data_IF_833043358777
#
_entry.id   IF_833043358777
#
_cell.length_a   1.000
_cell.length_b   1.000
_cell.length_c   1.000
_cell.angle_alpha   90.00
_cell.angle_beta   90.00
_cell.angle_gamma   90.00
#
_symmetry.space_group_name_H-M   'P 1'
#
loop_
_entity.id
_entity.type
_entity.pdbx_description
1 polymer ?
#
# COMPACT_ATOMS: atom_id res chain seq x y z
N UNK A 1 -7.60 -19.98 3.66
CA UNK A 1 -6.29 -20.17 2.72
C UNK A 1 -6.00 -18.75 1.88
N UNK A 2 -6.84 -17.48 2.30
CA UNK A 2 -6.07 -15.99 1.65
C UNK A 2 -4.88 -15.52 2.11
N UNK A 3 -4.98 -15.59 3.40
CA UNK A 3 -4.01 -14.74 4.50
C UNK A 3 -2.20 -15.28 3.66
N UNK A 4 -1.99 -16.46 3.39
CA UNK A 4 -0.44 -17.24 3.42
C UNK A 4 0.11 -16.35 2.72
N UNK A 5 -0.59 -16.15 1.02
CA UNK A 5 -0.01 -15.80 -0.24
C UNK A 5 -0.01 -14.06 0.42
N UNK A 6 -0.43 -13.42 0.86
CA UNK A 6 -0.24 -11.92 1.33
C UNK A 6 0.93 -11.84 2.49
N UNK A 7 1.02 -12.74 3.30
CA UNK A 7 2.14 -12.72 3.91
C UNK A 7 3.46 -13.07 3.14
N UNK A 8 3.19 -13.73 2.72
CA UNK A 8 4.61 -14.42 1.55
C UNK A 8 4.84 -12.76 1.04
N UNK A 9 3.91 -12.78 -0.36
CA UNK A 9 4.07 -10.91 -0.72
C UNK A 9 4.75 -9.92 0.19
N UNK A 10 4.17 -9.64 1.52
CA UNK A 10 4.78 -8.55 1.93
C UNK A 10 6.52 -9.01 2.59
N UNK A 11 6.45 -10.12 2.94
CA UNK A 11 7.97 -11.12 3.06
C UNK A 11 8.69 -10.83 1.59
N UNK A 12 8.36 -11.01 0.53
CA UNK A 12 9.32 -10.75 -1.05
C UNK A 12 9.45 -9.23 -0.50
N UNK A 13 8.40 -7.75 -0.43
CA UNK A 13 8.96 -6.72 -0.69
C UNK A 13 10.06 -6.44 0.40
N UNK A 14 10.11 -6.93 1.83
CA UNK A 14 10.76 -6.76 2.61
C UNK A 14 12.44 -7.38 2.39
N UNK A 15 12.00 -8.34 1.98
CA UNK A 15 13.72 -9.20 1.31
C UNK A 15 14.00 -7.94 -0.09
N UNK A 16 13.03 -7.86 -0.83
CA UNK A 16 13.75 -7.15 -2.25
C UNK A 16 14.21 -5.51 -1.45
N UNK A 17 12.93 -5.04 -0.82
CA UNK A 17 13.72 -4.02 -0.22
C UNK A 17 15.16 -3.96 0.45
N UNK A 18 15.21 -5.14 1.39
CA UNK A 18 16.42 -5.10 2.48
C UNK A 18 17.87 -5.11 1.33
N UNK A 19 17.67 -5.43 0.36
CA UNK A 19 18.81 -6.11 -0.87
C UNK A 19 19.24 -4.85 -1.48
N UNK A 20 18.32 -3.58 -1.27
CA UNK A 20 18.71 -2.15 -1.97
C UNK A 20 19.70 -1.67 -0.59
N UNK A 21 20.78 -1.70 -0.77
CA UNK A 21 21.53 -1.16 0.50
C UNK A 21 22.64 0.07 -0.36
N UNK A 22 22.41 1.27 -0.63
CA UNK A 22 23.36 2.18 -1.31
C UNK A 22 24.44 2.29 -0.20
N UNK A 23 25.55 2.09 -1.15
CA UNK A 23 27.17 2.13 0.09
C UNK A 23 27.45 3.99 -0.19
N UNK A 24 28.30 4.29 0.83
CA UNK A 24 28.36 5.81 1.11
C UNK A 24 29.06 6.27 0.07
N UNK A 25 29.75 5.61 -0.82
CA UNK A 25 30.41 5.90 -2.16
C UNK A 25 30.22 4.91 -3.39
N UNK A 26 29.19 5.35 -3.54
CA UNK A 26 28.26 4.30 -4.70
C UNK A 26 29.19 4.65 -6.31
N UNK A 27 29.55 3.61 -6.28
CA UNK A 27 30.55 3.48 -8.04
C UNK A 27 29.47 3.82 -9.16
N UNK A 28 30.12 3.98 -10.50
CA UNK A 28 28.70 4.04 -11.60
C UNK A 28 27.95 2.54 -12.04
N UNK A 29 28.90 1.26 -11.41
CA UNK A 29 28.19 -0.29 -11.73
C UNK A 29 27.51 -0.29 -10.67
N UNK A 30 27.81 0.16 -9.50
CA UNK A 30 26.45 -0.12 -8.36
C UNK A 30 24.95 0.74 -8.61
N UNK A 31 25.29 1.84 -8.93
CA UNK A 31 24.28 3.13 -9.04
C UNK A 31 23.22 2.69 -10.71
N UNK A 32 24.27 2.35 -11.57
CA UNK A 32 23.14 1.24 -12.72
C UNK A 32 22.52 -0.07 -12.26
N UNK A 33 23.19 -0.76 -11.10
CA UNK A 33 22.53 -1.42 -10.93
C UNK A 33 21.72 -1.44 -9.77
N UNK A 34 21.70 -0.55 -9.04
CA UNK A 34 20.72 -0.06 -8.29
C UNK A 34 19.39 0.34 -8.60
N UNK A 35 19.68 1.63 -9.57
CA UNK A 35 18.47 1.88 -10.53
C UNK A 35 17.76 0.80 -11.05
N UNK A 36 18.23 -0.02 -11.88
CA UNK A 36 18.06 -1.41 -12.42
C UNK A 36 16.91 -1.57 -11.32
N UNK A 37 17.07 -2.30 -10.29
CA UNK A 37 16.69 -3.03 -9.35
C UNK A 37 15.20 -2.49 -8.45
N UNK A 38 15.34 -1.10 -8.32
CA UNK A 38 14.54 0.02 -7.73
C UNK A 38 13.90 -0.03 -8.81
N UNK A 39 13.98 0.26 -10.03
CA UNK A 39 12.94 0.33 -11.14
C UNK A 39 12.20 -0.47 -10.90
N UNK A 40 12.24 -1.48 -11.15
CA UNK A 40 11.66 -3.19 -11.37
C UNK A 40 10.83 -3.08 -9.90
N UNK A 41 11.54 -2.88 -8.95
CA UNK A 41 10.53 -3.26 -7.86
C UNK A 41 9.41 -2.37 -7.82
N UNK A 42 9.66 -0.96 -8.02
CA UNK A 42 9.17 0.25 -8.04
C UNK A 42 7.91 -0.03 -9.04
N UNK A 43 8.21 -0.38 -10.36
CA UNK A 43 7.07 -0.40 -11.27
C UNK A 43 6.04 -1.69 -10.68
N UNK A 44 6.57 -2.91 -10.00
CA UNK A 44 5.94 -4.03 -9.69
C UNK A 44 4.91 -3.72 -8.11
N UNK A 45 5.60 -2.60 -7.36
CA UNK A 45 4.58 -1.95 -6.40
C UNK A 45 4.12 -1.18 -6.42
N UNK A 46 4.00 -0.71 -8.14
CA UNK A 46 2.93 0.83 -8.52
C UNK A 46 1.71 -0.14 -9.16
N UNK A 47 2.15 -1.06 -9.59
CA UNK A 47 0.70 -1.82 -10.16
C UNK A 47 -0.36 -2.53 -8.37
N UNK A 48 0.51 -3.25 -7.97
CA UNK A 48 0.26 -3.92 -6.43
C UNK A 48 -0.44 -2.61 -5.54
N UNK A 49 -0.12 -1.25 -5.77
CA UNK A 49 -0.67 -0.51 -5.46
C UNK A 49 -1.96 -0.01 -5.79
N UNK A 50 -2.05 0.00 -7.27
CA UNK A 50 -2.68 0.30 -7.75
C UNK A 50 -4.10 -1.09 -7.88
N UNK A 51 -3.66 -2.20 -7.36
CA UNK A 51 -4.73 -3.13 -7.40
C UNK A 51 -5.73 -2.49 -5.36
N UNK A 52 -4.31 -2.77 -4.89
CA UNK A 52 -4.69 -2.47 -3.22
C UNK A 52 -6.10 -1.22 -2.98
N UNK A 53 -5.48 0.16 -3.89
CA UNK A 53 -6.11 1.43 -3.40
C UNK A 53 -7.85 0.87 -4.60
N UNK A 54 -7.87 0.30 -5.20
CA UNK A 54 -9.01 0.11 -5.74
C UNK A 54 -10.04 -0.86 -4.71
N UNK A 55 -9.53 -2.10 -4.19
CA UNK A 55 -10.12 -3.02 -3.77
C UNK A 55 -10.56 -1.93 -1.77
N UNK A 56 -9.76 -1.13 -1.51
CA UNK A 56 -10.32 -0.44 -0.69
C UNK A 56 -11.34 0.68 -1.09
N UNK A 57 -11.26 1.69 -2.34
CA UNK A 57 -12.16 2.30 -2.52
C UNK A 57 -13.57 1.55 -3.20
N UNK A 58 -13.31 -0.06 -3.24
CA UNK A 58 -14.64 -0.37 -3.80
C UNK A 58 -15.20 -1.24 -2.54
N UNK A 59 -14.49 -1.72 -1.64
CA UNK A 59 -15.27 -2.02 -0.35
C UNK A 59 -15.51 -0.70 0.28
N UNK A 60 -14.75 0.49 1.02
CA UNK A 60 -15.51 1.40 1.25
C UNK A 60 -16.61 2.04 0.85
N UNK A 61 -17.01 1.89 -0.58
CA UNK A 61 -17.92 2.53 -0.99
C UNK A 61 -19.35 1.24 -0.61
N UNK A 62 -19.01 -0.23 -1.11
CA UNK A 62 -20.17 -0.76 -0.27
C UNK A 62 -20.53 -0.75 1.25
N UNK A 63 -19.45 -0.53 1.78
CA UNK A 63 -19.32 0.03 3.57
C UNK A 63 -20.30 1.36 3.41
N UNK A 64 -20.12 2.45 3.05
CA UNK A 64 -21.07 3.64 2.45
C UNK A 64 -22.26 3.74 2.31
N UNK A 65 -22.96 2.55 1.33
CA UNK A 65 -23.87 2.23 0.58
C UNK A 65 -24.56 1.59 1.62
N UNK A 66 -24.35 0.16 1.78
CA UNK A 66 -24.54 -0.93 3.16
C UNK A 66 -25.68 0.37 4.33
N UNK A 67 -24.37 0.99 4.79
CA UNK A 67 -24.78 2.46 6.05
C UNK A 67 -25.82 3.11 5.60
N UNK A 68 -25.89 3.59 4.60
CA UNK A 68 -26.95 4.26 3.58
C UNK A 68 -28.56 3.90 3.58
N UNK A 69 -28.10 2.59 2.79
CA UNK A 69 -29.59 1.67 3.00
C UNK A 69 -30.23 1.39 3.99
N UNK A 70 -29.15 1.02 5.01
CA UNK A 70 -29.89 0.49 6.49
C UNK A 70 -30.35 1.68 6.95
N UNK A 71 -29.54 2.76 6.76
CA UNK A 71 -30.08 4.19 7.43
C UNK A 71 -31.51 4.11 7.54
N UNK A 72 -31.69 4.44 6.37
CA UNK A 72 -33.14 5.01 5.48
C UNK A 72 -34.27 4.18 5.88
N UNK A 73 -33.88 2.92 6.03
CA UNK A 73 -34.80 2.06 6.83
C UNK A 73 -35.01 1.80 8.22
N UNK A 74 -34.27 2.50 8.50
CA UNK A 74 -34.00 2.14 9.99
C UNK A 74 -35.12 3.14 10.50
N UNK A 75 -36.05 2.85 12.08
CA UNK A 75 -36.94 3.91 12.58
C UNK A 75 -36.47 4.20 13.76
N UNK A 76 -37.23 5.07 14.56
CA UNK A 76 -36.37 6.01 15.51
C UNK A 76 -35.52 7.23 15.48
N UNK A 77 -35.02 7.78 16.61
CA UNK A 77 -34.35 9.19 16.55
C UNK A 77 -32.67 8.43 15.70
N UNK A 78 -32.66 10.16 15.32
CA UNK A 78 -31.43 10.25 14.19
C UNK A 78 -30.11 9.26 14.81
N UNK A 79 -30.33 9.28 16.45
CA UNK A 79 -28.58 8.51 17.02
C UNK A 79 -29.36 7.68 16.84
N UNK A 80 -30.37 6.88 17.19
CA UNK A 80 -30.36 4.88 16.82
C UNK A 80 -30.47 4.78 15.67
N UNK A 81 -31.34 5.47 14.58
CA UNK A 81 -30.84 4.81 13.41
C UNK A 81 -29.07 5.01 12.48
N UNK A 82 -28.49 5.88 12.94
CA UNK A 82 -27.06 5.75 13.21
C UNK A 82 -25.83 4.79 13.57
N UNK A 83 -26.52 4.12 15.04
CA UNK A 83 -26.24 3.37 15.79
C UNK A 83 -26.73 2.00 15.02
N UNK A 84 -27.72 1.84 14.06
CA UNK A 84 -28.53 0.98 13.90
C UNK A 84 -27.49 0.45 12.43
N UNK A 85 -27.91 1.42 11.61
CA UNK A 85 -26.73 1.81 10.28
C UNK A 85 -25.56 1.15 10.07
N UNK A 86 -24.84 1.39 11.43
CA UNK A 86 -23.32 0.43 11.23
C UNK A 86 -23.40 -0.57 11.81
N UNK A 87 -24.13 -1.00 12.98
CA UNK A 87 -24.18 -1.86 13.16
C UNK A 87 -24.75 -3.20 12.18
N UNK A 88 -25.59 -2.92 11.45
CA UNK A 88 -25.85 -3.56 10.21
C UNK A 88 -24.83 -3.76 9.18
N UNK A 89 -24.04 -2.62 8.84
CA UNK A 89 -23.31 -2.61 8.08
C UNK A 89 -22.29 -3.44 8.26
N UNK A 90 -21.42 -3.58 9.86
CA UNK A 90 -20.45 -4.56 10.48
C UNK A 90 -20.99 -5.94 10.45
N UNK A 91 -22.02 -6.86 10.08
CA UNK A 91 -22.61 -7.71 10.35
C UNK A 91 -22.67 -8.48 8.92
N UNK A 92 -23.37 -7.54 7.87
CA UNK A 92 -23.21 -8.05 6.53
C UNK A 92 -22.17 -8.38 6.26
N UNK A 93 -22.26 -9.73 5.12
CA UNK A 93 -21.22 -10.58 4.57
C UNK A 93 -20.85 -9.95 3.20
N UNK A 94 -19.75 -9.89 2.71
CA UNK A 94 -19.47 -10.04 1.25
C UNK A 94 -19.65 -11.06 -0.33
N UNK A 95 -21.14 -11.26 -0.27
CA UNK A 95 -21.19 -11.64 -1.49
C UNK A 95 -21.58 -13.52 -0.77
N UNK A 96 -20.98 -14.40 -1.05
CA UNK A 96 -20.78 -15.72 -0.98
C UNK A 96 -19.75 -15.90 0.24
N UNK A 97 -18.73 -15.01 0.48
CA UNK A 97 -17.86 -14.73 1.79
C UNK A 97 -18.26 -15.18 3.43
N UNK A 98 -17.60 -15.72 3.83
CA UNK A 98 -18.10 -15.57 5.16
C UNK A 98 -16.84 -13.84 5.90
N UNK A 99 -16.53 -13.67 5.17
CA UNK A 99 -16.15 -11.74 5.55
C UNK A 99 -17.78 -11.29 5.67
N UNK A 100 -17.43 -10.53 6.92
CA UNK A 100 -17.98 -9.07 7.08
C UNK A 100 -17.47 -8.03 6.26
N UNK A 101 -18.36 -6.93 5.79
CA UNK A 101 -17.97 -5.88 5.05
C UNK A 101 -16.47 -4.91 6.07
N UNK A 102 -17.20 -4.97 7.34
CA UNK A 102 -15.93 -4.60 8.13
C UNK A 102 -14.70 -4.95 8.14
N UNK A 103 -14.53 -6.65 8.20
CA UNK A 103 -13.26 -7.59 8.28
C UNK A 103 -12.88 -7.27 6.65
N UNK A 104 -13.25 -7.51 5.24
CA UNK A 104 -13.19 -7.15 4.28
C UNK A 104 -12.26 -5.57 4.16
N UNK A 105 -12.95 -4.63 4.58
CA UNK A 105 -12.53 -3.31 4.87
C UNK A 105 -11.05 -3.03 5.27
N UNK A 106 -11.36 -3.46 6.80
CA UNK A 106 -9.43 -3.84 7.73
C UNK A 106 -8.78 -4.41 6.88
N UNK A 107 -9.00 -5.24 5.58
CA UNK A 107 -8.15 -6.02 5.46
C UNK A 107 -7.53 -5.53 4.14
N UNK A 108 -8.71 -4.76 3.29
CA UNK A 108 -8.32 -3.83 2.17
C UNK A 108 -7.62 -2.58 2.40
N UNK A 109 -7.67 -2.01 3.69
CA UNK A 109 -7.00 -0.96 4.26
C UNK A 109 -5.69 -1.08 4.34
N UNK A 110 -5.92 -2.59 5.17
CA UNK A 110 -3.79 -2.83 5.57
C UNK A 110 -3.19 -2.73 4.62
N UNK A 111 -3.71 -3.56 3.51
CA UNK A 111 -2.98 -3.74 2.26
C UNK A 111 -2.53 -2.64 1.72
N UNK A 112 -3.61 -1.63 1.44
CA UNK A 112 -3.56 -0.17 1.15
C UNK A 112 -2.29 0.73 1.16
N UNK A 113 -2.44 0.41 2.61
CA UNK A 113 -1.03 1.21 3.68
C UNK A 113 0.03 0.73 3.56
N UNK A 114 -0.15 -0.60 3.58
CA UNK A 114 1.15 -1.32 3.20
C UNK A 114 2.10 -1.01 1.73
N UNK A 115 1.26 -0.99 0.80
CA UNK A 115 1.45 -0.60 -0.61
C UNK A 115 2.09 0.56 -0.28
N UNK A 116 1.53 1.86 0.36
CA UNK A 116 1.51 2.73 0.33
C UNK A 116 3.15 3.06 0.50
N UNK A 117 3.46 2.64 1.92
CA UNK A 117 5.06 2.52 2.44
C UNK A 117 5.83 1.87 1.79
N UNK A 118 5.50 0.74 1.42
CA UNK A 118 6.79 0.27 0.35
C UNK A 118 7.20 1.30 -0.74
N UNK A 119 5.72 1.76 -1.76
CA UNK A 119 6.01 2.55 -2.91
C UNK A 119 7.06 3.67 -2.45
N UNK A 120 6.56 4.56 -0.97
CA UNK A 120 7.32 5.70 -0.44
C UNK A 120 8.92 5.19 0.43
N UNK A 121 9.18 3.92 0.55
CA UNK A 121 10.64 3.52 0.57
C UNK A 121 11.40 3.57 -0.25
N UNK A 122 10.90 2.98 -1.18
CA UNK A 122 11.63 2.72 -2.85
C UNK A 122 11.37 4.27 -3.41
N UNK A 123 10.92 5.20 -3.16
CA UNK A 123 11.10 6.28 -3.33
C UNK A 123 12.21 7.06 -2.75
N UNK A 124 11.86 6.85 -1.28
CA UNK A 124 13.77 7.42 -0.48
C UNK A 124 14.58 6.62 -0.71
N UNK A 125 14.72 5.79 -1.16
CA UNK A 125 15.99 5.00 -1.57
C UNK A 125 16.20 5.53 -2.91
N UNK A 126 15.60 5.58 -3.75
CA UNK A 126 15.83 6.75 -5.47
C UNK A 126 16.60 8.10 -5.27
N UNK A 127 15.96 8.77 -4.49
CA UNK A 127 16.30 9.85 -4.33
C UNK A 127 17.46 9.92 -3.10
N UNK A 128 17.73 8.71 -2.49
CA UNK A 128 19.25 8.87 -2.34
C UNK A 128 20.30 8.81 -2.60
N UNK A 129 20.01 7.18 -3.58
CA UNK A 129 21.17 7.33 -4.87
C UNK A 129 21.57 8.47 -5.61
N UNK A 130 20.29 9.34 -5.80
CA UNK A 130 20.07 10.88 -6.86
C UNK A 130 20.87 11.41 -6.46
N UNK A 131 20.71 11.54 -5.25
CA UNK A 131 21.87 12.67 -4.30
C UNK A 131 23.31 12.13 -4.27
N UNK A 132 23.47 10.90 -3.92
CA UNK A 132 25.16 10.07 -4.22
C UNK A 132 25.83 10.65 -5.26
N UNK A 133 24.69 10.29 -6.25
CA UNK A 133 25.09 10.87 -8.15
C UNK A 133 25.47 12.06 -8.27
N UNK A 134 24.55 13.14 -7.53
CA UNK A 134 25.32 14.52 -7.84
C UNK A 134 26.47 14.95 -6.55
N UNK A 135 26.46 14.47 -5.50
CA UNK A 135 27.46 14.83 -5.10
C UNK A 135 28.96 14.03 -5.58
N UNK A 136 28.63 12.69 -6.41
CA UNK A 136 30.19 12.23 -6.94
C UNK A 136 30.10 13.01 -8.33
N UNK A 137 29.84 13.75 -8.39
CA UNK A 137 30.11 14.76 -9.82
C UNK A 137 30.63 15.84 -9.57
N UNK A 138 30.03 16.23 -8.36
CA UNK A 138 30.51 17.88 -7.95
C UNK A 138 31.79 17.58 -7.56
N UNK A 139 32.51 16.22 -6.88
CA UNK A 139 33.61 16.35 -6.30
C UNK A 139 34.80 16.14 -7.24
N UNK A 140 34.66 15.27 -8.29
CA UNK A 140 35.19 15.49 -9.27
C UNK A 140 35.59 16.40 -10.20
N UNK A 141 34.42 17.31 -10.14
CA UNK A 141 34.43 18.43 -10.77
C UNK A 141 35.55 19.39 -9.86
N UNK A 142 35.37 19.68 -8.92
CA UNK A 142 36.21 20.31 -7.60
C UNK A 142 37.71 19.98 -7.91
N UNK A 143 38.03 18.00 -7.71
CA UNK A 143 39.63 17.60 -8.01
C UNK A 143 40.26 17.69 -9.49
N UNK A 144 39.43 18.06 -10.46
CA UNK A 144 40.14 18.96 -11.91
C UNK A 144 40.64 19.98 -11.60
#
# INVERSE_FOLDING_TARGET
MADSSWAEKMRSYEREIANIQVPAEPDKTDITRLESLIDTLYSKARFDLARAKTAFERTNRLWKDTKTESYLLATGTQKEREAMSIQFARKRKVGDSDLTIESALNIAEERYFYMEAVVDILRGKHNSLVIALGAAKLEKDLTR
#
